data_IF_954843738873
#
_entry.id   IF_954843738873
#
_cell.length_a   1.000
_cell.length_b   1.000
_cell.length_c   1.000
_cell.angle_alpha   90.00
_cell.angle_beta   90.00
_cell.angle_gamma   90.00
#
_symmetry.space_group_name_H-M   'P 1'
#
loop_
_entity.id
_entity.type
_entity.pdbx_description
1 polymer ?
#
# COMPACT_ATOMS: atom_id res chain seq x y z
N UNK A 1 -5.88 5.59 16.39
CA UNK A 1 -4.23 6.72 16.00
C UNK A 1 -4.75 7.58 14.43
N UNK A 2 -4.75 7.28 13.57
CA UNK A 2 -4.47 7.62 12.55
C UNK A 2 -5.73 8.82 12.35
N UNK A 3 -6.77 8.44 13.18
CA UNK A 3 -8.03 9.48 12.96
C UNK A 3 -7.73 10.60 13.73
N UNK A 4 -6.74 11.32 14.57
CA UNK A 4 -6.33 12.00 15.22
C UNK A 4 -5.17 12.38 14.53
N UNK A 5 -4.06 11.30 13.85
CA UNK A 5 -2.76 12.13 13.44
C UNK A 5 -2.54 10.68 12.98
N UNK A 6 -2.49 10.98 11.01
CA UNK A 6 -1.51 10.21 10.02
C UNK A 6 -0.15 9.80 10.37
N UNK A 7 0.72 11.14 9.92
CA UNK A 7 2.27 11.11 10.08
C UNK A 7 2.55 10.26 11.44
N UNK A 8 2.21 10.39 12.83
CA UNK A 8 2.36 9.33 14.16
C UNK A 8 1.88 8.00 12.98
N UNK A 9 0.61 7.51 12.96
CA UNK A 9 0.00 6.41 12.53
C UNK A 9 0.97 5.90 11.85
N UNK A 10 1.20 6.39 10.66
CA UNK A 10 1.92 5.79 9.64
C UNK A 10 3.54 5.88 9.81
N UNK A 11 3.91 6.89 10.25
CA UNK A 11 5.52 6.61 10.90
C UNK A 11 5.58 4.86 11.86
N UNK A 12 4.92 4.65 12.80
CA UNK A 12 4.66 3.47 13.31
C UNK A 12 3.97 2.28 12.45
N UNK A 13 3.33 2.38 11.36
CA UNK A 13 2.65 1.26 10.93
C UNK A 13 3.80 0.86 9.87
N UNK A 14 4.51 1.71 9.54
CA UNK A 14 6.13 1.55 8.45
C UNK A 14 7.07 0.96 9.06
N UNK A 15 7.27 1.00 10.33
CA UNK A 15 8.31 0.31 11.36
C UNK A 15 7.95 -0.87 11.69
N UNK A 16 6.57 -1.27 12.39
CA UNK A 16 6.40 -2.63 12.90
C UNK A 16 5.47 -3.49 11.94
N UNK A 17 4.80 -2.91 10.97
CA UNK A 17 4.16 -3.55 10.00
C UNK A 17 4.06 -3.94 8.47
N UNK A 18 5.01 -2.85 8.47
CA UNK A 18 6.31 -2.90 6.79
C UNK A 18 7.46 -3.29 7.39
N UNK A 19 8.54 -2.99 7.53
CA UNK A 19 9.45 -3.40 8.19
C UNK A 19 9.67 -4.63 8.86
N UNK A 20 9.09 -4.99 10.09
CA UNK A 20 9.02 -5.89 10.93
C UNK A 20 8.65 -7.09 10.45
N UNK A 21 7.28 -6.48 9.45
CA UNK A 21 6.95 -8.27 8.85
C UNK A 21 7.40 -7.84 7.87
N UNK A 22 7.94 -7.44 6.81
CA UNK A 22 8.94 -7.82 5.89
C UNK A 22 9.82 -8.99 6.27
N UNK A 23 10.73 -8.31 7.07
CA UNK A 23 11.89 -9.48 8.17
C UNK A 23 11.28 -10.45 8.76
N UNK A 24 9.99 -10.79 9.00
CA UNK A 24 9.43 -11.81 9.18
C UNK A 24 8.94 -12.72 7.77
N UNK A 25 8.37 -12.04 7.18
CA UNK A 25 7.61 -12.95 6.14
C UNK A 25 8.96 -12.97 4.55
N UNK A 26 9.93 -12.00 4.66
CA UNK A 26 10.51 -12.62 3.39
C UNK A 26 11.86 -13.29 4.38
N UNK A 27 12.23 -13.05 6.25
CA UNK A 27 13.16 -13.75 6.05
C UNK A 27 13.26 -15.01 6.65
N UNK A 28 14.18 -16.13 6.90
CA UNK A 28 13.99 -17.58 7.45
C UNK A 28 14.27 -16.84 9.47
N UNK A 29 14.34 -18.08 9.79
CA UNK A 29 14.65 -18.12 11.27
C UNK A 29 15.94 -17.05 11.80
N UNK A 30 16.89 -17.17 10.79
CA UNK A 30 18.25 -16.35 11.20
C UNK A 30 18.03 -15.03 11.05
N UNK A 31 16.94 -14.36 10.94
CA UNK A 31 16.30 -13.17 10.92
C UNK A 31 15.72 -12.74 11.90
N UNK A 32 15.44 -14.28 12.90
CA UNK A 32 13.97 -13.64 13.94
C UNK A 32 14.84 -13.25 15.44
N UNK A 33 16.24 -13.01 15.05
CA UNK A 33 17.11 -11.82 16.14
C UNK A 33 16.66 -10.62 15.79
N UNK A 34 15.83 -10.25 15.02
CA UNK A 34 15.57 -8.65 14.98
C UNK A 34 14.21 -8.37 15.60
N UNK A 35 13.46 -9.30 15.06
CA UNK A 35 12.03 -8.78 15.70
C UNK A 35 12.25 -8.38 17.33
N UNK A 36 13.13 -9.41 18.07
CA UNK A 36 12.51 -8.73 19.54
C UNK A 36 13.17 -6.95 19.55
N UNK A 37 14.58 -6.88 18.85
CA UNK A 37 15.01 -5.54 18.64
C UNK A 37 13.75 -4.42 18.04
N UNK A 38 12.80 -4.68 17.29
CA UNK A 38 11.62 -4.17 16.75
C UNK A 38 10.72 -3.74 17.50
N UNK A 39 10.25 -4.82 18.39
CA UNK A 39 9.32 -4.78 19.22
C UNK A 39 9.87 -3.63 20.46
N UNK A 40 11.24 -3.91 20.90
CA UNK A 40 11.49 -3.34 22.14
C UNK A 40 11.68 -1.59 20.98
N UNK A 41 12.17 -1.07 19.98
CA UNK A 41 12.24 0.21 19.78
C UNK A 41 13.72 0.41 19.62
N UNK A 42 14.43 -0.67 20.13
CA UNK A 42 16.32 -0.66 20.00
C UNK A 42 16.81 -0.49 18.81
N UNK A 43 16.16 -0.78 17.76
CA UNK A 43 16.29 -0.54 16.48
C UNK A 43 15.18 0.17 15.34
N UNK A 44 14.93 0.82 14.53
CA UNK A 44 13.90 1.54 13.96
C UNK A 44 14.34 1.38 12.73
N UNK A 45 12.80 1.04 11.89
CA UNK A 45 12.88 0.65 10.26
C UNK A 45 12.49 1.14 9.44
N UNK A 46 13.00 0.96 8.10
CA UNK A 46 12.60 1.54 7.21
C UNK A 46 12.53 0.51 6.03
N UNK A 47 11.20 0.90 5.01
CA UNK A 47 11.52 -0.35 3.91
C UNK A 47 11.42 0.49 2.35
N UNK A 48 12.95 0.23 1.96
CA UNK A 48 13.35 1.06 0.49
C UNK A 48 13.00 0.21 -0.56
N UNK A 49 12.45 0.26 -1.79
CA UNK A 49 11.92 -0.30 -2.77
C UNK A 49 12.40 1.22 -3.79
N UNK A 50 11.63 1.62 -3.81
CA UNK A 50 11.19 3.01 -4.41
C UNK A 50 12.66 4.15 -4.76
N UNK A 51 12.78 4.05 -6.64
CA UNK A 51 14.11 4.95 -6.30
C UNK A 51 13.54 5.94 -7.14
N UNK A 52 14.31 7.08 -6.98
CA UNK A 52 14.22 8.53 -8.07
C UNK A 52 13.69 8.23 -9.39
N UNK A 53 13.98 7.43 -10.35
CA UNK A 53 13.33 6.97 -11.48
C UNK A 53 12.75 5.74 -11.47
N UNK A 54 12.07 4.84 -10.40
CA UNK A 54 11.40 3.58 -10.61
C UNK A 54 10.55 3.50 -9.29
N UNK A 55 9.61 4.02 -9.61
CA UNK A 55 8.24 3.51 -8.96
C UNK A 55 7.42 2.33 -9.35
N UNK A 56 6.46 2.55 -10.32
CA UNK A 56 5.60 1.72 -10.48
C UNK A 56 6.44 0.35 -11.20
N UNK A 57 7.58 0.70 -11.95
CA UNK A 57 8.56 -0.75 -12.70
C UNK A 57 9.83 -0.80 -11.56
N UNK A 58 9.37 -1.84 -10.44
CA UNK A 58 10.26 -1.98 -9.30
C UNK A 58 11.19 -3.10 -9.82
N UNK A 59 10.95 -4.12 -10.62
CA UNK A 59 11.53 -5.00 -11.31
C UNK A 59 13.05 -4.06 -11.93
N UNK A 60 12.79 -2.43 -12.26
CA UNK A 60 13.94 -1.85 -13.39
C UNK A 60 14.95 -1.43 -12.09
N UNK A 61 14.59 -1.36 -10.53
CA UNK A 61 15.23 -0.31 -9.82
C UNK A 61 16.82 -0.49 -10.36
N UNK A 62 17.91 -0.12 -9.72
CA UNK A 62 19.15 -0.34 -10.20
C UNK A 62 19.90 -0.06 -8.88
N UNK A 63 20.06 0.23 -8.11
CA UNK A 63 20.51 -0.38 -6.95
C UNK A 63 21.17 -1.87 -7.16
N UNK A 64 22.21 -2.29 -6.77
CA UNK A 64 22.86 -3.55 -6.61
C UNK A 64 23.27 -4.15 -5.72
N UNK A 65 23.50 -5.54 -5.56
CA UNK A 65 23.88 -6.27 -4.33
C UNK A 65 24.91 -7.21 -4.65
N UNK A 66 26.36 -6.66 -5.32
CA UNK A 66 27.14 -8.21 -5.41
C UNK A 66 27.28 -8.72 -4.31
N UNK A 67 27.29 -10.37 -4.08
CA UNK A 67 27.88 -11.33 -3.53
C UNK A 67 29.67 -11.17 -3.59
N UNK A 68 30.28 -11.23 -2.37
CA UNK A 68 31.72 -11.26 -2.67
C UNK A 68 31.93 -12.58 -1.77
N UNK A 69 32.38 -13.99 -1.87
CA UNK A 69 32.62 -15.29 -1.29
C UNK A 69 33.68 -14.90 -0.66
N UNK A 70 34.96 -13.85 -1.25
CA UNK A 70 36.10 -13.69 0.01
C UNK A 70 35.46 -13.68 1.41
N UNK A 71 34.60 -12.50 1.88
CA UNK A 71 34.17 -11.96 2.94
C UNK A 71 33.28 -12.94 3.21
N UNK A 72 32.49 -13.41 2.85
CA UNK A 72 30.97 -13.72 2.70
C UNK A 72 30.24 -12.36 3.31
N UNK A 73 30.47 -11.70 2.04
CA UNK A 73 29.47 -10.33 2.52
C UNK A 73 29.10 -9.83 0.87
N UNK A 74 27.53 -8.85 1.29
CA UNK A 74 27.06 -8.22 -0.04
C UNK A 74 27.56 -6.99 -0.26
N UNK A 75 27.76 -6.68 -1.16
CA UNK A 75 28.13 -5.28 -1.31
C UNK A 75 27.37 -3.99 -2.06
N UNK A 76 26.61 -3.86 -1.18
CA UNK A 76 25.85 -2.80 -1.97
C UNK A 76 25.82 -1.54 -2.53
N UNK A 77 25.50 -0.78 -3.42
CA UNK A 77 25.68 0.17 -4.15
C UNK A 77 24.87 0.89 -5.11
N UNK A 78 24.54 2.07 -5.69
CA UNK A 78 23.79 3.18 -5.56
C UNK A 78 24.70 3.87 -6.70
N UNK A 79 24.45 3.56 -8.64
CA UNK A 79 24.99 3.56 -8.70
C UNK A 79 25.47 4.63 -9.69
N UNK A 80 24.31 5.57 -9.45
CA UNK A 80 23.87 7.30 -9.60
C UNK A 80 22.94 8.03 -8.96
N UNK A 81 22.72 8.80 -8.98
CA UNK A 81 21.46 9.85 -8.37
C UNK A 81 19.83 9.45 -9.10
N UNK A 82 19.76 8.68 -9.81
CA UNK A 82 18.34 8.38 -10.25
C UNK A 82 18.56 7.32 -9.63
N UNK A 83 18.99 5.80 -8.87
CA UNK A 83 19.01 4.91 -8.55
C UNK A 83 18.85 5.32 -6.96
N UNK A 84 19.25 6.50 -6.43
CA UNK A 84 18.67 6.90 -5.42
C UNK A 84 18.03 5.96 -4.38
N UNK A 85 17.45 5.67 -3.38
CA UNK A 85 16.16 5.12 -2.94
C UNK A 85 15.49 6.43 -2.65
N UNK A 86 14.27 7.04 -2.68
CA UNK A 86 13.62 7.96 -2.58
C UNK A 86 12.08 8.07 -2.04
N UNK A 87 11.64 8.74 -1.68
CA UNK A 87 10.19 8.66 -0.85
C UNK A 87 10.12 7.40 0.04
N UNK A 88 11.13 7.00 0.86
CA UNK A 88 11.15 6.16 1.51
C UNK A 88 10.94 6.74 3.42
N UNK A 89 9.32 6.25 3.79
CA UNK A 89 9.15 6.85 4.82
C UNK A 89 9.97 6.27 5.87
N UNK A 90 10.43 7.13 6.96
CA UNK A 90 11.24 6.98 8.83
C UNK A 90 12.50 6.91 8.10
N UNK A 91 13.19 7.17 6.37
CA UNK A 91 14.73 7.39 6.48
C UNK A 91 15.54 8.12 6.40
N UNK A 92 14.56 9.47 6.80
CA UNK A 92 15.10 10.98 6.35
C UNK A 92 15.40 11.06 7.86
N UNK A 93 15.59 10.83 8.87
CA UNK A 93 16.11 11.02 10.30
C UNK A 93 16.11 9.84 11.36
N UNK A 94 14.77 8.89 11.39
CA UNK A 94 14.88 8.35 12.11
C UNK A 94 14.94 6.66 12.56
N UNK A 95 15.06 6.30 10.78
CA UNK A 95 15.27 4.92 11.00
C UNK A 95 16.78 4.92 10.76
N UNK A 96 17.33 3.30 11.51
CA UNK A 96 18.42 2.87 11.71
C UNK A 96 18.93 1.44 11.37
N UNK A 97 18.05 1.18 10.49
CA UNK A 97 17.54 0.12 9.55
C UNK A 97 16.90 0.12 8.13
N UNK A 98 17.00 -0.79 7.42
CA UNK A 98 16.22 -0.67 5.86
C UNK A 98 16.12 -2.05 5.40
N UNK A 99 15.02 -2.21 5.22
CA UNK A 99 14.85 -3.38 3.97
C UNK A 99 14.97 -2.47 2.80
N UNK A 100 16.42 -3.02 2.64
CA UNK A 100 16.44 -2.45 0.75
C UNK A 100 16.93 -3.69 -0.44
N UNK A 101 15.66 -3.13 -1.15
CA UNK A 101 15.58 -4.07 -2.37
C UNK A 101 16.42 -3.52 -3.48
N UNK A 102 17.22 -4.66 -3.65
CA UNK A 102 18.49 -4.25 -4.82
C UNK A 102 18.67 -5.24 -5.77
N UNK A 103 19.11 -4.93 -7.21
CA UNK A 103 19.48 -6.28 -8.47
C UNK A 103 20.44 -7.30 -7.52
N UNK A 104 20.05 -8.48 -7.16
CA UNK A 104 20.99 -9.09 -6.70
C UNK A 104 22.26 -10.08 -7.80
N UNK A 105 23.78 -10.08 -7.63
CA UNK A 105 24.38 -10.46 -8.67
C UNK A 105 25.04 -11.21 -7.67
N UNK A 106 25.69 -12.70 -8.34
CA UNK A 106 26.38 -13.51 -7.76
C UNK A 106 27.91 -13.18 -8.69
N UNK A 107 28.46 -14.58 -7.97
CA UNK A 107 30.24 -14.40 -8.99
C UNK A 107 29.67 -14.80 -10.21
N UNK A 108 30.68 -14.14 -11.47
CA UNK A 108 30.40 -14.52 -12.57
C UNK A 108 29.68 -13.53 -13.17
N UNK A 109 28.75 -12.57 -12.39
CA UNK A 109 28.08 -11.51 -12.93
C UNK A 109 26.93 -12.05 -13.62
N UNK A 110 26.14 -13.11 -12.96
CA UNK A 110 25.15 -13.71 -13.49
C UNK A 110 23.95 -12.59 -11.87
N UNK A 111 23.00 -12.07 -12.72
CA UNK A 111 21.97 -10.62 -12.06
C UNK A 111 20.65 -12.44 -11.55
N UNK A 112 20.24 -11.96 -10.39
CA UNK A 112 19.28 -13.14 -9.88
C UNK A 112 17.98 -12.25 -9.92
N UNK A 113 18.18 -10.84 -10.42
CA UNK A 113 16.72 -9.69 -10.28
C UNK A 113 16.96 -9.63 -8.95
N UNK A 114 15.68 -9.07 -8.52
CA UNK A 114 14.86 -8.41 -7.23
C UNK A 114 14.90 -9.07 -6.07
N UNK A 115 15.70 -8.70 -5.00
CA UNK A 115 16.14 -8.98 -3.42
C UNK A 115 15.81 -7.80 -2.33
N UNK A 116 15.39 -8.39 -1.57
CA UNK A 116 15.69 -7.97 -0.30
C UNK A 116 16.96 -8.03 1.17
N UNK A 117 17.32 -7.18 1.08
CA UNK A 117 18.88 -6.85 2.10
C UNK A 117 18.30 -6.02 3.90
N UNK A 118 18.45 -6.46 4.63
CA UNK A 118 18.80 -5.40 5.96
C UNK A 118 20.09 -5.25 5.87
N UNK A 119 19.71 -3.82 5.94
CA UNK A 119 20.96 -3.13 5.54
C UNK A 119 20.93 -1.97 6.84
N UNK A 120 21.99 -2.10 8.04
CA UNK A 120 22.23 -0.75 8.66
C UNK A 120 22.19 0.19 8.29
N UNK A 121 21.63 1.42 8.13
CA UNK A 121 22.11 2.68 7.47
C UNK A 121 22.13 3.73 8.46
N UNK A 122 22.12 3.76 9.98
CA UNK A 122 22.12 4.57 10.68
C UNK A 122 22.87 3.70 11.91
N UNK A 123 23.90 4.29 12.93
CA UNK A 123 24.54 4.03 14.32
C UNK A 123 23.20 3.95 15.34
N UNK A 124 22.47 3.04 15.90
CA UNK A 124 21.11 2.97 16.60
C UNK A 124 21.58 3.93 17.96
N UNK A 125 22.72 4.88 18.27
CA UNK A 125 23.11 5.37 19.51
C UNK A 125 23.36 6.51 19.27
N UNK A 126 24.00 7.16 17.82
CA UNK A 126 23.97 8.42 18.01
C UNK A 126 23.28 9.00 16.51
N UNK A 127 22.47 8.13 15.75
CA UNK A 127 21.68 8.69 14.21
C UNK A 127 22.18 8.70 13.17
N UNK A 128 24.31 8.90 13.46
CA UNK A 128 24.57 9.44 12.55
C UNK A 128 24.93 7.79 11.25
N UNK A 129 24.91 8.85 10.40
CA UNK A 129 25.20 7.54 8.82
C UNK A 129 26.39 6.48 8.86
N UNK A 130 25.91 5.41 8.67
CA UNK A 130 26.78 4.51 8.48
C UNK A 130 28.06 4.72 7.66
N UNK A 131 29.35 4.26 7.68
CA UNK A 131 30.41 4.70 6.28
C UNK A 131 29.81 4.00 4.99
N UNK A 132 29.97 4.91 4.07
CA UNK A 132 29.56 4.74 2.72
C UNK A 132 27.89 4.79 2.32
N UNK A 133 26.82 5.25 3.37
CA UNK A 133 25.94 5.54 3.48
C UNK A 133 25.52 6.81 3.59
N UNK A 134 24.76 7.51 2.23
CA UNK A 134 23.98 8.61 2.41
C UNK A 134 23.06 8.93 2.62
N UNK A 135 22.21 9.27 3.51
CA UNK A 135 20.70 9.48 3.74
C UNK A 135 20.40 10.29 4.22
N UNK A 136 19.10 11.28 3.59
CA UNK A 136 18.88 12.79 4.15
C UNK A 136 17.34 12.57 4.05
N UNK A 137 16.92 13.32 4.60
CA UNK A 137 14.88 14.03 4.53
C UNK A 137 15.08 15.17 3.30
N UNK A 138 13.88 14.72 2.69
CA UNK A 138 13.32 15.00 1.32
C UNK A 138 12.84 16.78 1.74
N UNK A 139 12.63 16.93 2.63
CA UNK A 139 11.56 18.10 3.03
C UNK A 139 10.11 18.38 3.02
N UNK A 140 9.90 19.36 2.65
CA UNK A 140 8.24 19.67 2.98
C UNK A 140 7.41 19.25 2.33
N UNK A 141 6.78 18.20 2.45
CA UNK A 141 5.78 17.80 1.39
C UNK A 141 4.33 18.61 1.71
N UNK A 142 3.29 18.17 0.55
CA UNK A 142 1.62 18.97 0.57
C UNK A 142 1.35 18.23 1.84
N UNK A 143 1.48 16.81 2.15
CA UNK A 143 0.80 16.52 3.32
C UNK A 143 1.71 15.22 4.61
N UNK A 144 1.11 15.08 5.47
CA UNK A 144 1.91 13.56 5.93
C UNK A 144 3.49 14.73 6.42
N UNK A 145 3.56 15.29 6.84
CA UNK A 145 4.84 16.22 7.17
C UNK A 145 5.84 16.07 8.58
N UNK A 146 4.69 15.25 9.21
CA UNK A 146 5.08 14.51 10.31
C UNK A 146 6.46 12.83 10.51
N UNK A 147 5.96 12.33 9.03
CA UNK A 147 6.41 11.49 8.27
C UNK A 147 8.08 11.71 7.76
N UNK A 148 9.37 11.53 8.37
CA UNK A 148 10.20 11.68 7.49
C UNK A 148 11.00 10.88 6.53
N UNK A 149 9.92 11.23 5.16
CA UNK A 149 10.38 10.76 4.35
C UNK A 149 11.73 10.70 3.63
N UNK A 150 13.00 10.42 3.33
CA UNK A 150 14.01 10.05 3.20
C UNK A 150 14.34 9.63 1.60
N UNK A 151 15.82 9.93 1.82
CA UNK A 151 16.23 9.44 0.46
C UNK A 151 17.70 8.60 0.84
N UNK A 152 18.24 7.83 0.24
CA UNK A 152 19.48 6.73 0.39
C UNK A 152 20.55 6.72 -0.86
N UNK A 153 21.47 6.73 -0.56
CA UNK A 153 22.75 6.18 -1.59
C UNK A 153 23.88 5.45 -0.53
N UNK A 154 24.42 4.38 -1.53
CA UNK A 154 25.03 3.64 -1.82
C UNK A 154 26.68 3.60 -1.72
N UNK A 155 27.52 3.73 -1.07
CA UNK A 155 28.74 3.45 -1.51
C UNK A 155 29.30 2.40 -1.43
N UNK A 156 29.46 1.39 -1.93
CA UNK A 156 29.86 -0.34 -1.75
C UNK A 156 29.87 -0.64 -0.59
N UNK A 157 28.60 -0.65 0.56
CA UNK A 157 28.27 -0.88 1.96
C UNK A 157 28.01 -2.03 1.64
N UNK A 158 29.14 -2.68 2.83
CA UNK A 158 29.36 -4.17 3.19
C UNK A 158 28.31 -4.63 4.01
N UNK A 159 27.88 -5.82 3.61
CA UNK A 159 26.43 -6.28 4.92
C UNK A 159 26.98 -7.91 5.07
N UNK A 160 27.08 -8.50 5.84
CA UNK A 160 27.31 -10.21 6.06
C UNK A 160 25.79 -10.47 5.07
N UNK A 161 26.34 -11.73 4.39
CA UNK A 161 25.13 -13.18 3.54
C UNK A 161 24.15 -12.83 4.12
N UNK A 162 23.94 -13.16 5.77
CA UNK A 162 23.04 -13.77 6.26
C UNK A 162 22.02 -12.13 6.28
N UNK A 163 22.21 -11.19 5.99
CA UNK A 163 21.30 -9.82 6.32
C UNK A 163 20.18 -9.98 4.24
N UNK A 164 20.57 -10.97 3.70
CA UNK A 164 19.79 -11.61 2.35
C UNK A 164 18.49 -11.83 3.13
N UNK A 165 17.06 -11.30 2.93
CA UNK A 165 15.70 -11.96 2.84
C UNK A 165 15.74 -13.21 2.55
N UNK A 166 16.23 -14.50 2.68
CA UNK A 166 16.05 -15.25 1.76
C UNK A 166 15.12 -16.55 1.29
N UNK A 167 14.28 -16.19 1.49
CA UNK A 167 12.62 -16.84 1.90
C UNK A 167 12.53 -17.56 0.68
N UNK A 168 12.75 -16.28 -0.67
CA UNK A 168 12.19 -16.05 -1.73
C UNK A 168 13.88 -16.83 -3.08
N UNK A 169 15.36 -16.89 -2.11
CA UNK A 169 16.16 -16.97 -2.91
C UNK A 169 16.60 -17.00 -1.80
N UNK A 170 18.67 -17.72 -1.97
CA UNK A 170 19.32 -17.78 -1.18
C UNK A 170 20.41 -17.71 -1.80
N UNK A 171 21.68 -17.38 -1.48
CA UNK A 171 23.26 -17.57 -1.68
C UNK A 171 23.94 -18.69 -0.81
N UNK A 172 24.57 -19.50 -1.21
CA UNK A 172 25.47 -20.38 -0.81
C UNK A 172 26.98 -19.34 -0.16
N UNK A 173 27.77 -19.71 0.81
CA UNK A 173 29.11 -19.54 1.41
C UNK A 173 29.84 -19.28 -0.26
N UNK A 174 29.92 -19.81 -1.25
CA UNK A 174 30.75 -20.43 -2.02
C UNK A 174 30.12 -19.48 -3.29
N UNK A 175 28.98 -18.94 -3.32
CA UNK A 175 28.70 -18.21 -4.32
C UNK A 175 27.15 -18.43 -4.82
N UNK A 176 26.36 -20.00 -4.76
CA UNK A 176 25.82 -20.52 -5.74
C UNK A 176 24.12 -19.74 -5.52
N UNK A 177 23.31 -19.34 -6.22
CA UNK A 177 22.33 -18.71 -6.19
C UNK A 177 21.26 -20.40 -6.13
N UNK A 178 20.54 -20.25 -4.96
CA UNK A 178 18.98 -21.17 -4.90
C UNK A 178 17.46 -20.74 -4.27
N UNK A 179 17.18 -21.28 -5.15
CA UNK A 179 15.72 -20.95 -5.03
C UNK A 179 14.76 -21.79 -4.62
N UNK A 180 13.33 -21.66 -4.01
CA UNK A 180 12.55 -22.79 -4.21
C UNK A 180 11.99 -23.12 -5.16
N UNK A 181 11.52 -21.68 -6.04
CA UNK A 181 10.41 -21.06 -7.10
C UNK A 181 11.41 -21.45 -8.05
N UNK A 182 10.86 -22.60 -9.14
CA UNK A 182 11.13 -22.49 -10.74
C UNK A 182 10.98 -21.72 -11.38
N UNK A 183 10.16 -20.74 -11.70
CA UNK A 183 9.64 -20.02 -12.36
C UNK A 183 10.30 -17.96 -11.73
N UNK A 184 10.56 -17.41 -12.50
CA UNK A 184 11.00 -16.16 -12.24
C UNK A 184 9.81 -15.17 -12.27
N UNK A 185 8.50 -15.18 -13.02
CA UNK A 185 7.81 -14.74 -12.07
C UNK A 185 6.89 -15.17 -11.01
N UNK A 186 6.64 -16.10 -10.75
CA UNK A 186 6.14 -16.22 -9.79
C UNK A 186 6.85 -15.91 -8.00
N UNK A 187 8.24 -16.10 -8.37
CA UNK A 187 9.33 -15.66 -6.88
C UNK A 187 9.20 -13.96 -6.95
N UNK A 188 8.96 -13.47 -8.43
CA UNK A 188 8.98 -11.93 -8.12
C UNK A 188 7.66 -11.08 -7.49
N UNK A 189 6.74 -12.17 -7.83
CA UNK A 189 5.44 -12.08 -7.21
C UNK A 189 5.44 -12.60 -5.68
N UNK A 190 5.80 -13.69 -5.26
CA UNK A 190 6.58 -13.59 -4.02
C UNK A 190 7.01 -12.68 -3.05
N UNK A 191 8.31 -12.34 -3.27
CA UNK A 191 8.72 -11.08 -3.15
C UNK A 191 8.26 -9.90 -2.87
N UNK A 192 6.99 -9.58 -3.18
CA UNK A 192 6.31 -8.34 -3.30
C UNK A 192 4.97 -8.81 -2.73
N UNK A 193 4.34 -9.82 -2.24
CA UNK A 193 3.56 -10.16 -1.79
C UNK A 193 3.05 -9.56 -0.68
N UNK A 194 4.10 -8.69 0.35
CA UNK A 194 3.57 -7.93 1.19
C UNK A 194 2.71 -6.34 0.55
N UNK A 195 3.36 -6.39 -0.30
CA UNK A 195 2.29 -4.91 -0.77
C UNK A 195 0.60 -5.27 -1.14
N UNK A 196 -0.22 -6.53 -0.80
CA UNK A 196 -1.29 -6.57 -0.78
C UNK A 196 -1.93 -6.04 0.89
N UNK A 197 -1.18 -6.59 1.78
CA UNK A 197 -1.74 -5.95 3.41
C UNK A 197 -1.40 -4.29 3.34
N UNK A 198 -0.02 -3.81 2.49
CA UNK A 198 0.08 -2.32 2.89
C UNK A 198 -1.21 -1.95 1.62
N UNK A 199 -1.90 -2.12 0.67
CA UNK A 199 -2.84 -1.72 -0.26
C UNK A 199 -4.07 -1.80 0.70
N UNK A 200 -4.36 -2.90 0.98
CA UNK A 200 -5.97 -3.30 1.98
C UNK A 200 -5.42 -1.98 3.68
N UNK A 201 -4.91 -2.06 3.71
CA UNK A 201 -4.37 -0.84 5.05
C UNK A 201 -4.47 0.56 4.38
N UNK A 202 -3.97 0.70 3.12
CA UNK A 202 -4.73 2.21 2.21
C UNK A 202 -6.26 2.06 1.90
N UNK A 203 -6.57 0.66 1.88
CA UNK A 203 -8.48 0.91 1.36
C UNK A 203 -8.90 1.75 3.10
N UNK A 204 -8.73 0.99 4.24
CA UNK A 204 -9.18 1.44 5.69
C UNK A 204 -9.01 2.55 6.04
N UNK A 205 -7.49 3.50 5.23
CA UNK A 205 -7.35 4.66 5.45
C UNK A 205 -8.16 5.72 4.99
N UNK A 206 -8.29 5.18 3.71
CA UNK A 206 -8.97 6.38 2.98
C UNK A 206 -10.85 6.50 3.34
N UNK A 207 -10.85 5.66 3.48
CA UNK A 207 -12.62 5.15 4.48
C UNK A 207 -12.58 6.04 5.55
N UNK A 208 -11.20 5.87 6.59
CA UNK A 208 -11.58 6.60 7.29
C UNK A 208 -11.35 8.30 7.61
N UNK A 209 -10.58 8.75 6.31
CA UNK A 209 -10.70 10.04 6.36
C UNK A 209 -11.92 10.73 5.19
N UNK A 210 -12.52 9.47 4.48
CA UNK A 210 -14.32 9.78 3.90
C UNK A 210 -14.74 10.27 5.11
N UNK A 211 -15.05 9.37 6.26
CA UNK A 211 -15.67 9.10 7.20
C UNK A 211 -15.76 10.85 8.38
N UNK A 212 -14.57 11.06 8.50
CA UNK A 212 -14.06 12.30 9.19
C UNK A 212 -14.84 13.20 8.87
N UNK A 213 -14.32 13.44 7.07
CA UNK A 213 -15.01 14.73 6.14
C UNK A 213 -15.89 14.39 6.22
N UNK A 214 -16.78 13.63 6.36
CA UNK A 214 -17.94 13.41 5.96
C UNK A 214 -18.95 13.80 7.51
N UNK A 215 -18.32 13.25 8.76
CA UNK A 215 -18.76 13.37 9.25
C UNK A 215 -19.02 14.92 9.67
N UNK A 216 -17.84 15.79 9.39
CA UNK A 216 -17.69 17.32 9.65
C UNK A 216 -18.32 18.33 8.97
N UNK A 217 -18.67 17.48 7.52
CA UNK A 217 -19.62 18.52 6.82
C UNK A 217 -21.38 18.05 6.77
N UNK A 218 -21.46 16.98 7.50
CA UNK A 218 -22.81 16.57 7.62
C UNK A 218 -23.17 17.60 8.87
N UNK A 219 -22.69 17.44 10.12
CA UNK A 219 -22.77 18.11 11.15
C UNK A 219 -23.18 19.35 11.02
N UNK A 220 -21.97 20.21 10.39
CA UNK A 220 -21.57 21.34 9.83
C UNK A 220 -23.15 22.11 9.33
N UNK A 221 -23.74 21.23 8.21
CA UNK A 221 -24.64 21.51 7.04
C UNK A 221 -25.65 21.14 8.03
N UNK A 222 -26.20 20.28 9.06
CA UNK A 222 -27.35 20.09 10.06
C UNK A 222 -27.34 21.78 10.67
N UNK A 223 -26.31 22.41 11.12
CA UNK A 223 -26.24 23.63 12.07
C UNK A 223 -26.32 24.62 11.48
N UNK A 224 -25.86 24.86 10.30
CA UNK A 224 -25.42 25.96 9.40
C UNK A 224 -26.87 26.44 8.58
N UNK A 225 -27.33 27.45 9.23
CA UNK A 225 -28.50 28.07 8.66
C UNK A 225 -27.82 29.33 7.25
N UNK A 226 -29.09 29.08 6.27
CA UNK A 226 -28.53 29.99 4.99
C UNK A 226 -29.47 30.15 4.31
N UNK A 227 -29.95 31.58 4.29
CA UNK A 227 -31.39 31.42 2.80
C UNK A 227 -32.53 30.86 4.02
N UNK A 228 -33.76 30.85 3.11
CA UNK A 228 -35.17 30.13 4.02
C UNK A 228 -36.39 30.81 2.86
N UNK A 229 -37.45 30.42 3.64
CA UNK A 229 -38.29 30.77 3.33
C UNK A 229 -38.81 32.39 3.35
N UNK A 230 -38.86 33.30 2.41
CA UNK A 230 -39.38 34.35 2.47
C UNK A 230 -40.03 35.43 3.41
N UNK A 231 -40.98 34.73 4.60
CA UNK A 231 -41.01 34.96 5.42
C UNK A 231 -40.84 34.13 6.86
N UNK A 232 -39.87 33.28 6.67
CA UNK A 232 -39.46 32.38 8.08
C UNK A 232 -37.96 32.59 8.03
N UNK A 233 -37.50 31.53 9.13
CA UNK A 233 -36.33 31.72 9.50
C UNK A 233 -35.84 31.05 8.63
N UNK A 234 -33.87 31.19 8.29
CA UNK A 234 -33.17 30.33 7.86
C UNK A 234 -33.17 29.04 8.05
N UNK A 235 -33.42 27.91 7.44
CA UNK A 235 -33.13 26.35 7.51
C UNK A 235 -32.02 25.97 7.53
N UNK A 236 -31.15 25.29 8.13
CA UNK A 236 -30.51 24.68 8.30
C UNK A 236 -29.92 23.90 6.37
N UNK A 237 -28.73 23.93 6.10
CA UNK A 237 -27.70 24.14 4.37
C UNK A 237 -28.52 22.72 4.03
N UNK A 238 -28.36 21.15 5.30
CA UNK A 238 -28.80 19.97 5.03
C UNK A 238 -30.38 20.48 4.06
N UNK A 239 -31.32 20.71 4.67
CA UNK A 239 -32.41 20.86 4.54
C UNK A 239 -32.95 20.71 3.06
N UNK A 240 -31.99 21.32 2.18
CA UNK A 240 -31.50 21.84 0.71
C UNK A 240 -31.30 20.15 0.00
N UNK A 241 -31.89 19.97 -1.23
CA UNK A 241 -31.99 18.81 -1.78
C UNK A 241 -30.45 18.79 -2.70
N UNK A 242 -29.82 19.85 -2.46
CA UNK A 242 -28.34 19.94 -3.50
C UNK A 242 -27.58 19.73 -2.72
N UNK A 243 -27.41 20.32 -1.14
CA UNK A 243 -26.44 19.85 -0.17
C UNK A 243 -26.62 18.37 -0.11
N UNK A 244 -27.42 17.84 0.26
CA UNK A 244 -27.85 16.16 0.48
C UNK A 244 -27.48 15.69 -0.28
N UNK A 245 -27.84 15.83 -1.93
CA UNK A 245 -27.15 15.24 -2.89
C UNK A 245 -25.26 15.22 -3.53
N UNK A 246 -25.09 16.44 -2.65
CA UNK A 246 -23.58 16.29 -2.23
C UNK A 246 -23.21 15.93 -1.26
N UNK A 247 -23.48 15.09 0.03
CA UNK A 247 -22.68 14.48 0.85
C UNK A 247 -23.30 13.26 1.19
N UNK A 248 -24.61 12.97 1.01
CA UNK A 248 -25.12 11.66 1.32
C UNK A 248 -24.56 10.73 0.82
N UNK A 249 -24.49 10.47 -0.73
CA UNK A 249 -23.78 9.58 -1.68
C UNK A 249 -22.39 9.30 -0.87
N UNK A 250 -21.57 10.14 -0.34
CA UNK A 250 -20.23 9.68 0.19
C UNK A 250 -20.73 8.98 1.60
N UNK A 251 -21.67 9.31 2.38
CA UNK A 251 -22.35 8.61 3.52
C UNK A 251 -22.41 7.57 3.43
N UNK A 252 -23.56 7.08 2.25
CA UNK A 252 -23.39 5.65 1.46
C UNK A 252 -22.57 4.93 1.35
N UNK A 253 -20.98 5.36 0.32
CA UNK A 253 -20.22 4.56 0.08
C UNK A 253 -19.16 4.51 1.20
N UNK A 254 -19.25 5.16 2.20
CA UNK A 254 -18.53 5.35 3.68
C UNK A 254 -19.09 3.86 4.14
N UNK A 255 -20.78 3.61 4.40
CA UNK A 255 -20.83 2.07 4.59
C UNK A 255 -20.50 1.05 3.68
N UNK A 256 -20.86 1.00 2.58
CA UNK A 256 -20.38 -0.12 1.54
C UNK A 256 -19.06 -0.52 1.63
N UNK A 257 -18.20 0.56 1.51
CA UNK A 257 -16.98 0.73 1.85
C UNK A 257 -16.03 -0.22 2.80
N UNK A 258 -16.51 0.73 3.79
CA UNK A 258 -16.10 -0.32 5.29
C UNK A 258 -16.45 -1.73 5.41
N UNK A 259 -17.38 -1.60 4.81
CA UNK A 259 -17.72 -3.31 5.31
C UNK A 259 -17.29 -4.14 4.31
N UNK A 260 -17.13 -3.54 2.85
CA UNK A 260 -15.88 -4.20 2.08
C UNK A 260 -14.63 -4.52 2.78
N UNK A 261 -13.81 -3.27 3.29
CA UNK A 261 -12.93 -3.34 3.51
C UNK A 261 -12.58 -4.29 5.10
N UNK A 262 -13.58 -4.51 5.77
CA UNK A 262 -13.39 -5.37 6.62
C UNK A 262 -13.60 -6.76 6.56
N UNK A 263 -14.36 -6.96 5.67
CA UNK A 263 -14.07 -8.49 5.11
C UNK A 263 -12.95 -8.95 4.30
N UNK A 264 -12.34 -7.75 3.43
CA UNK A 264 -11.04 -8.43 2.56
C UNK A 264 -9.90 -8.14 4.01
N UNK A 265 -10.17 -7.86 4.87
CA UNK A 265 -9.44 -8.01 5.92
C UNK A 265 -9.09 -9.16 6.74
N UNK A 266 -10.08 -9.45 7.18
CA UNK A 266 -10.58 -11.05 7.54
C UNK A 266 -10.11 -11.97 6.32
N UNK A 267 -10.45 -11.67 5.20
CA UNK A 267 -9.99 -12.95 4.24
C UNK A 267 -8.06 -13.13 4.08
N UNK A 268 -8.00 -11.72 4.36
CA UNK A 268 -6.05 -11.01 4.02
C UNK A 268 -5.75 -11.99 5.47
N UNK A 269 -6.65 -12.03 6.90
CA UNK A 269 -6.10 -12.39 7.79
C UNK A 269 -5.77 -14.31 7.49
N UNK A 270 -6.82 -14.74 6.81
CA UNK A 270 -6.86 -16.10 6.74
C UNK A 270 -6.11 -16.70 5.66
N UNK A 271 -5.35 -16.06 4.65
CA UNK A 271 -4.34 -16.33 4.25
C UNK A 271 -3.13 -16.29 4.74
N UNK A 272 -3.24 -14.70 5.42
CA UNK A 272 -1.57 -14.90 6.35
C UNK A 272 -1.85 -16.11 7.42
N UNK A 273 -2.68 -16.76 8.17
CA UNK A 273 -2.47 -17.74 8.72
C UNK A 273 -2.34 -18.78 7.45
N UNK A 274 -2.96 -19.04 6.91
CA UNK A 274 -2.47 -20.31 5.86
C UNK A 274 -1.28 -20.37 5.42
N UNK A 275 -0.61 -19.47 4.66
CA UNK A 275 0.87 -19.26 4.72
C UNK A 275 1.36 -19.52 5.90
N UNK A 276 1.50 -18.87 7.08
CA UNK A 276 1.98 -19.52 8.72
C UNK A 276 2.04 -21.07 8.79
N UNK A 277 0.35 -21.37 8.09
CA UNK A 277 0.94 -23.32 8.80
C UNK A 277 0.64 -24.04 7.38
N UNK A 278 2.06 -23.38 6.82
CA UNK A 278 2.37 -24.26 5.86
C UNK A 278 1.39 -24.77 4.60
N UNK A 279 0.60 -24.34 4.85
CA UNK A 279 -0.88 -24.31 3.53
C UNK A 279 0.14 -23.92 2.45
N UNK A 280 0.52 -24.54 1.59
CA UNK A 280 0.59 -24.48 -0.44
C UNK A 280 -0.34 -25.04 -0.88
N UNK A 281 -1.15 -25.29 -0.56
CA UNK A 281 -2.45 -25.78 -1.72
C UNK A 281 -2.61 -24.60 -3.01
N UNK A 282 -3.16 -25.32 -3.90
CA UNK A 282 -3.57 -24.61 -5.21
C UNK A 282 -5.00 -23.28 -5.06
N UNK A 283 -5.72 -23.69 -3.92
CA UNK A 283 -6.53 -23.10 -3.28
C UNK A 283 -5.74 -21.64 -2.59
N UNK A 284 -5.11 -22.31 -1.88
CA UNK A 284 -4.11 -20.92 -1.09
C UNK A 284 -3.45 -20.15 -2.17
N UNK A 285 -2.86 -20.59 -2.94
CA UNK A 285 -2.33 -19.52 -3.96
C UNK A 285 -3.57 -19.01 -4.90
N UNK A 286 -4.69 -19.04 -5.29
CA UNK A 286 -5.93 -18.60 -5.95
C UNK A 286 -6.10 -17.52 -4.88
N UNK A 287 -6.58 -17.93 -3.49
CA UNK A 287 -7.05 -17.19 -2.47
C UNK A 287 -6.12 -15.81 -2.56
N UNK A 288 -4.27 -16.13 -2.70
CA UNK A 288 -3.82 -14.92 -2.59
C UNK A 288 -3.78 -14.50 -3.70
N UNK A 289 -4.20 -14.83 -4.98
CA UNK A 289 -4.45 -14.08 -6.22
C UNK A 289 -5.63 -13.15 -6.35
N UNK A 290 -6.66 -13.71 -5.68
CA UNK A 290 -8.00 -12.84 -5.60
C UNK A 290 -8.15 -11.37 -4.57
N UNK A 291 -7.55 -12.04 -3.27
CA UNK A 291 -6.94 -11.15 -2.85
C UNK A 291 -5.93 -9.77 -2.71
N UNK A 292 -5.24 -10.16 -4.03
CA UNK A 292 -4.38 -9.40 -4.51
C UNK A 292 -5.20 -8.50 -6.13
N UNK A 293 -6.02 -9.18 -6.99
CA UNK A 293 -6.47 -8.40 -7.16
C UNK A 293 -7.79 -7.58 -6.93
N UNK A 294 -8.67 -7.98 -5.97
CA UNK A 294 -9.36 -7.21 -4.84
C UNK A 294 -8.63 -5.83 -3.95
N UNK A 295 -7.69 -6.51 -3.41
CA UNK A 295 -6.42 -5.07 -2.88
C UNK A 295 -6.56 -3.94 -4.26
N UNK A 296 -5.98 -4.50 -5.28
CA UNK A 296 -5.63 -3.52 -6.49
C UNK A 296 -7.04 -2.94 -7.25
N UNK A 297 -7.99 -3.20 -6.94
CA UNK A 297 -9.19 -2.69 -7.02
C UNK A 297 -9.78 -1.94 -6.24
N UNK A 298 -9.76 -2.13 -5.07
CA UNK A 298 -10.27 -1.72 -3.81
C UNK A 298 -9.63 -0.34 -3.49
N UNK A 299 -8.25 -0.42 -3.52
CA UNK A 299 -7.43 0.74 -3.02
C UNK A 299 -7.67 1.80 -4.06
N UNK A 300 -7.43 2.08 -5.17
CA UNK A 300 -8.16 2.96 -6.28
C UNK A 300 -9.35 3.81 -6.28
N UNK A 301 -10.70 2.65 -5.60
CA UNK A 301 -12.22 3.10 -5.66
C UNK A 301 -11.92 3.71 -4.18
N UNK A 302 -11.15 3.46 -3.31
CA UNK A 302 -11.53 3.82 -2.18
C UNK A 302 -10.98 5.31 -1.75
N UNK A 303 -9.37 4.70 -2.40
CA UNK A 303 -8.69 6.59 -2.68
C UNK A 303 -9.25 7.55 -3.14
N UNK A 304 -9.63 7.40 -4.36
CA UNK A 304 -10.41 8.03 -4.87
C UNK A 304 -11.86 8.86 -4.86
N UNK A 305 -12.48 8.00 -4.32
CA UNK A 305 -13.86 8.32 -3.35
C UNK A 305 -13.64 8.90 -2.34
N UNK A 306 -12.67 8.94 -1.76
CA UNK A 306 -12.09 9.66 -0.06
C UNK A 306 -11.43 11.07 -0.53
N UNK A 307 -10.80 10.89 -1.70
CA UNK A 307 -10.06 12.03 -2.03
C UNK A 307 -11.38 13.41 -2.64
N UNK A 308 -12.55 12.88 -3.75
CA UNK A 308 -13.11 13.37 -4.32
C UNK A 308 -14.27 13.97 -3.03
N UNK A 309 -14.67 13.09 -2.45
CA UNK A 309 -15.63 13.20 -1.17
C UNK A 309 -14.78 13.84 0.27
N UNK A 310 -13.80 14.54 0.71
CA UNK A 310 -13.10 15.04 1.52
C UNK A 310 -13.17 16.66 0.83
N UNK A 311 -12.90 16.53 -0.59
CA UNK A 311 -12.64 17.91 -1.71
C UNK A 311 -14.48 18.81 -1.46
N UNK A 312 -15.30 17.57 -1.83
CA UNK A 312 -16.99 17.85 -1.40
C UNK A 312 -17.13 18.66 -0.49
N UNK A 313 -16.70 17.48 0.87
CA UNK A 313 -16.58 18.10 2.55
C UNK A 313 -16.11 19.58 2.73
N UNK A 314 -15.40 19.75 2.13
CA UNK A 314 -14.20 20.99 2.27
C UNK A 314 -15.26 22.16 1.33
N UNK A 315 -15.84 21.98 0.59
CA UNK A 315 -17.08 23.19 -0.62
C UNK A 315 -18.17 23.14 0.48
N UNK A 316 -18.65 21.96 0.26
CA UNK A 316 -20.19 21.90 1.32
C UNK A 316 -20.26 22.86 2.78
N UNK A 317 -18.53 23.17 3.46
CA UNK A 317 -19.06 23.83 4.39
C UNK A 317 -18.64 25.28 4.04
N UNK A 318 -18.85 25.69 2.87
CA UNK A 318 -18.32 27.25 2.66
C UNK A 318 -16.96 27.31 2.62
N UNK A 319 -17.15 28.77 3.08
CA UNK A 319 -15.46 29.42 3.29
C UNK A 319 -15.03 28.99 5.08
N UNK A 320 -15.99 28.48 5.70
CA UNK A 320 -15.02 27.85 7.42
C UNK A 320 -14.66 26.61 6.74
N UNK A 321 -14.86 25.69 5.41
CA UNK A 321 -14.70 24.74 5.17
C UNK A 321 -12.94 24.96 5.18
N UNK A 322 -12.54 26.11 4.75
CA UNK A 322 -10.92 26.52 4.23
C UNK A 322 -10.32 26.91 5.78
N UNK A 323 -10.66 26.97 6.64
CA UNK A 323 -10.25 27.28 7.66
C UNK A 323 -9.86 26.11 8.34
N UNK A 324 -8.38 26.19 8.96
CA UNK A 324 -7.44 24.81 8.88
C UNK A 324 -8.15 24.46 10.27
N UNK A 325 -8.74 24.75 11.34
CA UNK A 325 -9.21 24.61 12.17
C UNK A 325 -9.71 23.39 12.21
N UNK A 326 -10.91 23.44 10.99
CA UNK A 326 -11.75 22.30 10.54
C UNK A 326 -11.32 21.10 10.09
N UNK A 327 -9.73 21.12 10.15
CA UNK A 327 -8.95 19.88 9.18
C UNK A 327 -9.29 19.22 8.04
N UNK A 328 -10.40 19.98 6.91
CA UNK A 328 -10.39 19.28 5.83
C UNK A 328 -9.65 19.57 4.72
N UNK A 329 -8.59 20.27 5.25
CA UNK A 329 -8.00 20.61 4.24
C UNK A 329 -6.73 19.86 4.84
N UNK A 330 -6.31 19.55 5.85
CA UNK A 330 -5.12 18.32 6.34
C UNK A 330 -5.39 16.97 5.65
N UNK A 331 -7.19 16.62 5.91
CA UNK A 331 -7.77 15.34 5.92
C UNK A 331 -7.52 15.30 4.24
N UNK A 332 -7.43 16.37 3.29
CA UNK A 332 -7.42 16.24 1.94
C UNK A 332 -5.92 15.97 1.79
N UNK A 333 -5.19 16.67 2.09
CA UNK A 333 -3.27 16.81 1.92
C UNK A 333 -2.82 15.55 2.55
N UNK A 334 -3.39 14.55 3.42
CA UNK A 334 -3.11 13.41 3.77
C UNK A 334 -3.54 12.24 3.19
N UNK A 335 -4.50 12.00 2.77
CA UNK A 335 -5.19 11.43 1.86
C UNK A 335 -5.01 11.00 0.45
N UNK A 336 -4.15 12.49 -0.17
CA UNK A 336 -3.75 12.56 -1.49
C UNK A 336 -3.02 11.44 -1.79
N UNK A 337 -2.15 10.96 -1.05
CA UNK A 337 -0.64 10.08 -1.42
C UNK A 337 -1.27 8.52 -1.55
N UNK A 338 -2.77 8.44 -0.90
CA UNK A 338 -3.23 7.63 -1.13
C UNK A 338 -3.66 7.09 -2.46
N UNK A 339 -3.63 7.88 -3.32
CA UNK A 339 -3.55 8.04 -4.54
C UNK A 339 -2.61 7.33 -5.60
N UNK A 340 -1.76 7.38 -4.75
CA UNK A 340 -0.30 7.22 -5.84
C UNK A 340 0.68 5.91 -4.69
N UNK A 341 1.06 5.94 -3.65
CA UNK A 341 1.98 4.87 -2.88
C UNK A 341 1.23 3.94 -2.94
N UNK A 342 2.11 2.99 -2.59
CA UNK A 342 1.68 1.22 -2.70
C UNK A 342 1.23 0.70 -4.01
N UNK A 343 1.31 1.22 -5.13
CA UNK A 343 1.08 1.63 -6.68
C UNK A 343 0.05 2.45 -6.94
N UNK A 344 0.21 3.31 -8.33
CA UNK A 344 -0.22 4.30 -8.33
C UNK A 344 -1.77 3.90 -9.02
N UNK A 345 -3.00 4.87 -8.76
CA UNK A 345 -4.27 3.71 -8.72
C UNK A 345 -4.69 3.54 -10.09
N UNK A 346 -3.92 4.41 -11.26
CA UNK A 346 -4.28 3.81 -13.19
C UNK A 346 -3.43 2.25 -13.28
N UNK A 347 -2.29 2.41 -12.32
CA UNK A 347 -0.95 1.28 -12.94
C UNK A 347 -2.02 -0.08 -12.19
N UNK A 348 -2.71 0.16 -10.81
CA UNK A 348 -3.25 -0.82 -10.26
C UNK A 348 -4.82 -1.75 -11.02
N UNK A 349 -5.54 -0.57 -11.89
CA UNK A 349 -6.46 -0.92 -11.99
C UNK A 349 -5.67 -1.88 -13.58
N UNK A 350 -4.94 -1.56 -13.91
CA UNK A 350 -4.61 -2.85 -15.26
C UNK A 350 -4.09 -3.77 -14.64
N UNK A 351 -3.77 -4.25 -13.30
CA UNK A 351 -3.68 -5.44 -12.83
C UNK A 351 -4.58 -6.23 -12.47
N UNK A 352 -5.74 -5.24 -11.89
CA UNK A 352 -7.03 -6.32 -11.86
C UNK A 352 -7.95 -6.59 -13.23
N UNK A 353 -7.79 -5.16 -14.07
CA UNK A 353 -8.40 -5.77 -15.79
C UNK A 353 -7.61 -6.97 -15.93
N UNK A 354 -6.48 -7.25 -16.25
CA UNK A 354 -5.21 -8.24 -16.57
C UNK A 354 -5.99 -9.40 -15.95
N UNK A 355 -6.19 -9.64 -14.68
CA UNK A 355 -6.80 -10.72 -13.98
C UNK A 355 -7.94 -10.94 -14.54
N UNK A 356 -9.00 -10.31 -14.56
CA UNK A 356 -10.87 -10.11 -14.89
C UNK A 356 -10.24 -11.19 -16.35
N UNK A 357 -9.57 -10.37 -17.39
CA UNK A 357 -9.42 -10.71 -19.17
C UNK A 357 -8.88 -12.37 -19.14
N UNK A 358 -7.65 -12.29 -18.25
CA UNK A 358 -7.34 -13.79 -17.96
C UNK A 358 -8.26 -14.84 -17.82
N UNK A 359 -9.16 -14.55 -16.57
CA UNK A 359 -9.99 -15.49 -16.48
C UNK A 359 -11.21 -16.01 -17.71
N UNK A 360 -11.02 -14.68 -18.37
CA UNK A 360 -12.33 -14.85 -19.10
C UNK A 360 -11.81 -15.30 -20.48
N UNK A 361 -10.77 -15.05 -20.89
CA UNK A 361 -9.88 -15.73 -21.79
C UNK A 361 -10.15 -16.97 -21.83
N UNK A 362 -9.20 -17.85 -20.58
CA UNK A 362 -9.51 -19.53 -20.31
C UNK A 362 -11.00 -19.62 -20.42
N UNK A 363 -11.77 -19.26 -20.08
CA UNK A 363 -13.16 -19.59 -20.05
C UNK A 363 -14.18 -20.00 -21.95
N UNK A 364 -13.48 -18.31 -22.36
CA UNK A 364 -13.82 -18.70 -24.19
C UNK A 364 -13.32 -19.50 -25.22
N UNK A 365 -11.64 -19.84 -24.49
CA UNK A 365 -11.06 -20.39 -25.33
C UNK A 365 -10.97 -22.06 -24.93
N UNK A 366 -11.05 -22.37 -23.65
CA UNK A 366 -10.89 -24.03 -23.31
C UNK A 366 -12.08 -24.13 -22.03
N UNK A 367 -13.39 -23.36 -22.15
CA UNK A 367 -14.59 -24.17 -21.62
C UNK A 367 -14.20 -23.82 -19.89
N UNK A 368 -13.05 -23.16 -19.77
CA UNK A 368 -12.89 -22.87 -18.31
C UNK A 368 -13.81 -22.39 -17.19
N UNK A 369 -14.43 -23.12 -16.30
CA UNK A 369 -15.40 -22.36 -15.34
C UNK A 369 -14.75 -21.40 -14.73
N UNK A 370 -15.24 -20.09 -14.64
CA UNK A 370 -14.56 -19.00 -13.88
C UNK A 370 -15.27 -19.39 -12.05
N UNK A 371 -14.68 -19.47 -11.61
CA UNK A 371 -14.66 -19.93 -9.91
C UNK A 371 -13.89 -19.52 -9.08
N UNK A 372 -13.71 -18.77 -8.48
CA UNK A 372 -12.82 -18.37 -7.38
C UNK A 372 -13.23 -18.31 -5.62
N UNK A 373 -12.01 -18.81 -4.79
CA UNK A 373 -12.32 -19.33 -3.34
C UNK A 373 -13.05 -18.24 -2.49
N UNK A 374 -12.86 -16.85 -3.02
CA UNK A 374 -14.19 -16.00 -2.35
C UNK A 374 -15.02 -15.28 -3.11
N UNK A 375 -15.29 -15.95 -4.29
CA UNK A 375 -16.73 -15.76 -5.30
C UNK A 375 -16.77 -14.50 -5.97
N UNK A 376 -15.79 -13.88 -5.90
CA UNK A 376 -15.56 -12.02 -6.61
C UNK A 376 -15.76 -12.14 -7.42
N UNK A 377 -15.31 -13.75 -8.61
CA UNK A 377 -15.37 -13.38 -10.09
C UNK A 377 -16.75 -14.19 -10.66
N UNK A 378 -17.57 -15.01 -9.92
CA UNK A 378 -18.34 -15.68 -10.27
C UNK A 378 -19.39 -14.93 -11.04
N UNK A 379 -19.91 -13.74 -11.29
CA UNK A 379 -20.17 -12.67 -11.76
C UNK A 379 -19.80 -12.55 -13.51
N UNK A 380 -18.90 -12.90 -13.73
CA UNK A 380 -18.24 -13.40 -15.20
C UNK A 380 -18.62 -14.39 -16.20
N UNK A 381 -19.17 -15.54 -15.32
CA UNK A 381 -19.70 -16.59 -15.80
C UNK A 381 -20.94 -16.05 -16.47
N UNK A 382 -21.78 -15.06 -16.33
CA UNK A 382 -22.65 -14.81 -16.35
C UNK A 382 -22.80 -13.30 -17.44
N UNK A 383 -21.61 -12.70 -17.50
CA UNK A 383 -21.40 -11.83 -18.60
C UNK A 383 -21.87 -11.24 -19.94
N UNK A 384 -22.17 -12.28 -20.24
CA UNK A 384 -23.53 -11.56 -21.74
C UNK A 384 -24.52 -11.55 -21.36
N UNK A 385 -25.25 -11.87 -20.06
CA UNK A 385 -26.56 -11.59 -19.87
C UNK A 385 -26.18 -10.45 -19.19
N UNK A 386 -25.30 -9.82 -18.28
CA UNK A 386 -25.18 -8.93 -17.36
C UNK A 386 -24.75 -7.20 -18.40
N UNK A 387 -24.69 -7.53 -19.23
CA UNK A 387 -24.38 -6.84 -20.82
C UNK A 387 -25.49 -6.52 -21.24
N UNK A 388 -26.31 -7.44 -21.44
CA UNK A 388 -27.60 -7.43 -22.01
C UNK A 388 -28.62 -6.85 -20.61
N UNK A 389 -28.45 -6.36 -20.00
CA UNK A 389 -29.27 -5.86 -19.32
C UNK A 389 -28.93 -4.46 -18.98
N UNK A 390 -30.76 -3.78 -19.35
CA UNK A 390 -30.63 -2.58 -18.95
C UNK A 390 -31.79 -2.04 -17.69
N UNK A 391 -31.01 -1.80 -17.00
CA UNK A 391 -31.32 -0.76 -15.58
C UNK A 391 -32.99 0.35 -16.19
N UNK A 392 -34.37 -0.24 -15.30
CA UNK A 392 -35.38 0.45 -15.21
C UNK A 392 -35.84 0.50 -14.12
N UNK A 393 -35.68 1.80 -13.37
CA UNK A 393 -36.53 2.21 -12.44
C UNK A 393 -37.98 3.02 -12.77
N UNK A 394 -39.01 2.11 -12.56
CA UNK A 394 -40.29 3.14 -13.48
C UNK A 394 -40.93 4.61 -11.99
N UNK A 395 -40.18 4.13 -10.58
CA UNK A 395 -40.53 4.87 -9.87
C UNK A 395 -39.35 5.12 -8.63
N UNK A 396 -39.31 6.15 -7.77
CA UNK A 396 -38.68 6.16 -6.80
C UNK A 396 -38.73 4.92 -5.71
N UNK A 397 -39.92 4.58 -5.27
CA UNK A 397 -40.62 3.95 -4.58
C UNK A 397 -39.64 2.07 -5.08
N UNK A 398 -39.70 2.27 -6.88
CA UNK A 398 -39.12 0.86 -7.06
C UNK A 398 -37.21 0.69 -7.15
N UNK A 399 -36.85 1.77 -6.40
CA UNK A 399 -35.78 1.89 -6.51
C UNK A 399 -34.94 1.30 -4.42
N UNK A 400 -35.94 1.89 -3.60
CA UNK A 400 -36.09 1.26 -2.47
C UNK A 400 -36.61 -0.44 -2.40
N UNK A 401 -37.10 -0.66 -2.67
CA UNK A 401 -37.33 -2.20 -2.91
C UNK A 401 -35.74 -2.96 -2.75
#
# INVERSE_FOLDING_TARGET
LGMYDWSLGIKFLLHMLTFGSAIYSSGSERHLKYLPKIFNMEIFGCFAVTELSHGSNAKAVRTTAHYDPTTEEFIIHTPDFEAAKFWVGNMGKTATHAVVFAQLYTPGGQCHGLHSFVVQIRDPKTLLPMPGVMVGDMGKKLGLNGVDNGFAMFHKVRIPRQDLLNRTGDVTPEGTYVTPFKDDKQRFGASLGTLSFGRVTIVGMSIVNLKLAVSIALRFSATRCQFGPTDGEEVPVLEYQMQQWRLLPYLAAIYALDHFSKLLFLDLAELQQGLAGTDHSARQAELGREIHALASAGKPLASWTAQRGIQECREACGGHGYLAVNRLGDLRNDNDPNCTYEGDNNVLLQQTSSYLLSLLARHIQGGARIESPLRTVDFLEAYPDILGRRFTCPSVDSCLD
#
